data_IF_364792383601
#
_entry.id   IF_364792383601
#
_cell.length_a   1.000
_cell.length_b   1.000
_cell.length_c   1.000
_cell.angle_alpha   90.00
_cell.angle_beta   90.00
_cell.angle_gamma   90.00
#
_symmetry.space_group_name_H-M   'P 1'
#
loop_
_entity.id
_entity.type
_entity.pdbx_description
1 polymer ?
#
# COMPACT_ATOMS: atom_id res chain seq x y z
N UNK A 1 -10.13 15.61 31.79
CA UNK A 1 -9.72 15.50 30.72
C UNK A 1 -10.12 14.39 30.12
N UNK A 2 -11.14 14.83 29.30
CA UNK A 2 -12.08 13.81 28.35
C UNK A 2 -11.19 13.38 27.08
N UNK A 3 -11.13 11.69 27.19
CA UNK A 3 -10.58 11.07 25.82
C UNK A 3 -11.71 11.12 25.26
N UNK A 4 -11.90 11.97 23.62
CA UNK A 4 -12.73 10.94 22.61
C UNK A 4 -12.50 10.58 22.23
N UNK A 5 -12.98 9.20 22.02
CA UNK A 5 -12.41 8.36 20.70
C UNK A 5 -13.39 9.18 19.32
N UNK A 6 -12.36 9.74 18.34
CA UNK A 6 -13.09 10.27 17.65
C UNK A 6 -13.61 8.68 17.00
N UNK A 7 -14.76 9.44 16.49
CA UNK A 7 -15.94 8.17 15.66
C UNK A 7 -15.53 8.09 14.13
N UNK A 8 -14.17 7.47 13.71
CA UNK A 8 -13.87 7.31 12.45
C UNK A 8 -15.24 6.87 11.75
N UNK A 9 -16.10 7.12 11.23
CA UNK A 9 -16.53 7.20 9.78
C UNK A 9 -15.80 5.92 9.23
N UNK A 10 -16.49 4.76 8.72
CA UNK A 10 -16.23 3.87 7.80
C UNK A 10 -15.63 4.67 6.61
N UNK A 11 -14.17 4.54 6.14
CA UNK A 11 -14.03 4.91 4.69
C UNK A 11 -14.19 4.18 3.67
N UNK A 12 -15.05 5.33 2.50
CA UNK A 12 -15.45 4.39 1.37
C UNK A 12 -14.20 4.29 0.51
N UNK A 13 -13.97 2.95 0.35
CA UNK A 13 -12.37 3.36 -0.42
C UNK A 13 -13.19 3.03 -2.37
N UNK A 14 -14.53 2.58 -2.24
CA UNK A 14 -14.85 2.31 -3.41
C UNK A 14 -16.03 1.54 -3.68
N UNK A 15 -17.19 1.24 -4.89
CA UNK A 15 -17.99 0.69 -5.09
C UNK A 15 -18.32 -0.72 -5.49
N UNK A 16 -19.75 -1.67 -5.31
CA UNK A 16 -19.39 -2.73 -5.96
C UNK A 16 -20.39 -2.46 -7.38
N UNK A 17 -20.44 -2.55 -8.65
CA UNK A 17 -21.21 -2.69 -9.32
C UNK A 17 -21.91 -3.83 -9.83
N UNK A 18 -23.09 -3.68 -10.16
CA UNK A 18 -23.66 -4.46 -10.57
C UNK A 18 -23.53 -5.54 -11.70
N UNK A 19 -22.28 -4.72 -12.78
CA UNK A 19 -22.22 -5.17 -13.72
C UNK A 19 -21.04 -5.86 -13.81
N UNK A 20 -20.24 -7.07 -15.01
CA UNK A 20 -19.33 -7.89 -14.55
C UNK A 20 -17.75 -7.23 -14.43
N UNK A 21 -17.83 -5.81 -14.26
CA UNK A 21 -16.93 -5.28 -13.68
C UNK A 21 -17.16 -4.75 -12.48
N UNK A 22 -17.00 -5.85 -11.48
CA UNK A 22 -17.89 -5.98 -10.12
C UNK A 22 -17.14 -4.61 -9.08
N UNK A 23 -15.98 -4.21 -9.09
CA UNK A 23 -14.95 -2.45 -8.41
C UNK A 23 -15.03 -1.51 -9.06
N UNK A 24 -15.33 -0.43 -8.25
CA UNK A 24 -14.96 0.95 -8.81
C UNK A 24 -14.65 1.51 -7.79
N UNK A 25 -13.32 2.94 -7.99
CA UNK A 25 -12.77 3.41 -6.90
C UNK A 25 -13.76 5.08 -6.30
N UNK A 26 -13.95 4.84 -5.22
CA UNK A 26 -14.80 6.03 -4.87
C UNK A 26 -14.34 7.21 -5.41
N UNK A 27 -13.15 7.66 -5.91
CA UNK A 27 -12.55 8.71 -6.05
C UNK A 27 -12.84 9.34 -7.65
N UNK A 28 -13.29 10.56 -7.59
CA UNK A 28 -13.85 10.98 -8.90
C UNK A 28 -12.42 10.58 -9.90
N UNK A 29 -11.31 11.20 -9.71
CA UNK A 29 -10.24 11.09 -10.63
C UNK A 29 -9.80 9.33 -11.33
N UNK A 30 -10.70 8.36 -10.45
CA UNK A 30 -10.74 6.96 -10.71
C UNK A 30 -11.46 6.48 -11.04
N UNK A 31 -12.47 7.09 -11.57
CA UNK A 31 -13.52 6.54 -12.24
C UNK A 31 -13.54 5.82 -13.20
N UNK A 32 -12.55 5.83 -14.14
CA UNK A 32 -12.47 5.22 -15.51
C UNK A 32 -11.81 3.76 -14.85
N UNK A 33 -11.79 3.57 -13.87
CA UNK A 33 -10.63 2.65 -13.51
C UNK A 33 -11.44 1.50 -12.41
N UNK A 34 -11.69 -0.06 -13.39
CA UNK A 34 -12.27 -1.05 -13.17
C UNK A 34 -11.83 -1.92 -12.55
N UNK A 35 -11.96 -2.68 -11.29
CA UNK A 35 -11.34 -3.69 -10.58
C UNK A 35 -12.11 -4.84 -10.81
N UNK A 36 -11.38 -6.11 -11.50
CA UNK A 36 -12.46 -7.41 -11.12
C UNK A 36 -11.90 -8.23 -9.40
N UNK A 37 -11.21 -7.48 -8.75
CA UNK A 37 -11.09 -8.06 -7.56
C UNK A 37 -11.02 -6.71 -6.41
N UNK A 38 -11.99 -7.26 -5.27
CA UNK A 38 -12.12 -6.27 -4.27
C UNK A 38 -10.43 -5.57 -3.54
N UNK A 39 -9.36 -6.94 -3.68
CA UNK A 39 -8.27 -6.66 -3.83
C UNK A 39 -7.56 -5.82 -3.97
N UNK A 40 -7.95 -5.89 -5.96
CA UNK A 40 -7.26 -4.69 -6.74
C UNK A 40 -7.69 -3.65 -6.25
N UNK A 41 -8.92 -3.23 -6.01
CA UNK A 41 -9.01 -1.68 -5.47
C UNK A 41 -8.55 -1.65 -4.24
N UNK A 42 -8.61 -2.23 -2.83
CA UNK A 42 -7.91 -1.67 -1.70
C UNK A 42 -6.37 -1.28 -2.04
N UNK A 43 -6.18 -2.18 -2.87
CA UNK A 43 -4.57 -1.71 -3.45
C UNK A 43 -4.69 -0.35 -4.06
N UNK A 44 -4.92 -0.23 -4.98
CA UNK A 44 -4.96 0.94 -5.73
C UNK A 44 -5.61 2.23 -4.77
N UNK A 45 -6.38 2.04 -3.90
CA UNK A 45 -6.82 3.40 -2.84
C UNK A 45 -5.44 3.41 -2.03
N UNK A 46 -4.51 2.36 -1.51
CA UNK A 46 -3.91 2.66 -0.68
C UNK A 46 -2.97 2.92 -1.40
N UNK A 47 -2.53 2.76 -2.30
CA UNK A 47 -1.53 3.49 -3.29
C UNK A 47 -1.54 4.73 -3.92
N UNK A 48 -3.06 5.16 -4.42
CA UNK A 48 -2.79 6.27 -4.84
C UNK A 48 -3.56 7.45 -3.96
N UNK A 49 -4.46 6.52 -3.38
CA UNK A 49 -5.30 7.52 -2.19
C UNK A 49 -5.18 7.97 -1.16
N UNK A 50 -4.12 7.15 -0.38
CA UNK A 50 -3.69 6.77 0.96
C UNK A 50 -2.17 8.05 0.68
N UNK A 51 -2.74 8.98 1.98
CA UNK A 51 -1.96 9.95 2.11
C UNK A 51 -0.41 9.50 2.20
N UNK A 52 0.77 10.19 1.29
CA UNK A 52 2.25 9.94 1.20
C UNK A 52 2.35 10.07 2.64
N UNK A 53 2.05 10.98 3.60
CA UNK A 53 2.56 11.08 5.04
C UNK A 53 2.46 9.74 5.77
N UNK A 54 1.12 8.94 5.50
CA UNK A 54 0.78 7.96 6.12
C UNK A 54 1.80 6.64 5.75
N UNK A 55 2.12 6.65 4.23
CA UNK A 55 3.40 5.56 3.71
C UNK A 55 4.61 5.07 4.37
N UNK A 56 4.21 4.10 4.93
CA UNK A 56 5.43 3.34 5.48
C UNK A 56 6.05 3.09 5.04
N UNK A 57 7.16 3.65 4.57
CA UNK A 57 8.18 3.15 3.39
C UNK A 57 8.79 2.26 4.18
N UNK A 58 8.43 0.91 3.50
CA UNK A 58 9.66 -0.42 4.01
C UNK A 58 10.93 -0.30 3.34
N UNK A 59 12.11 -0.49 3.96
CA UNK A 59 13.25 -0.53 3.58
C UNK A 59 14.04 -1.81 4.16
N UNK A 60 15.16 -1.89 3.26
CA UNK A 60 15.52 -3.34 3.38
C UNK A 60 16.28 -2.89 5.12
N UNK A 61 16.13 -4.15 5.93
CA UNK A 61 16.45 -4.01 7.16
C UNK A 61 18.10 -3.83 7.02
N UNK A 62 18.45 -4.08 5.99
CA UNK A 62 20.03 -5.03 6.04
C UNK A 62 20.76 -3.08 5.88
N UNK A 63 21.65 -2.85 6.61
CA UNK A 63 22.37 -0.97 6.12
C UNK A 63 23.11 -0.89 5.14
N UNK A 64 23.58 -2.12 4.79
CA UNK A 64 24.87 -1.68 3.83
C UNK A 64 23.92 -2.45 2.03
N UNK A 65 22.83 -2.62 2.43
CA UNK A 65 22.13 -2.97 0.81
C UNK A 65 22.01 -1.74 -0.19
N UNK A 66 22.35 -1.79 -0.86
CA UNK A 66 22.54 -0.73 -2.17
C UNK A 66 21.00 -0.20 -2.42
N UNK A 67 19.96 -1.30 -1.85
CA UNK A 67 18.53 -0.63 -2.04
C UNK A 67 17.87 0.27 -0.91
N UNK A 68 18.91 0.10 0.19
CA UNK A 68 18.79 1.72 1.29
C UNK A 68 20.09 2.55 1.38
N UNK A 69 21.01 2.59 -0.01
CA UNK A 69 21.86 3.53 -0.10
C UNK A 69 21.18 4.93 -0.97
N UNK A 70 21.54 5.87 -0.75
CA UNK A 70 20.87 7.01 -1.17
C UNK A 70 20.86 7.25 -3.03
N UNK A 71 19.38 6.67 -3.57
CA UNK A 71 18.93 6.94 -4.79
C UNK A 71 17.36 7.31 -5.09
N UNK A 72 16.74 7.42 -6.61
CA UNK A 72 15.65 7.51 -7.33
C UNK A 72 14.48 6.01 -6.09
N UNK A 73 15.25 4.88 -6.18
CA UNK A 73 14.31 3.88 -5.96
C UNK A 73 14.44 3.60 -4.41
N UNK A 74 14.59 4.62 -3.12
CA UNK A 74 14.97 4.34 -2.07
C UNK A 74 13.72 3.48 -1.68
N UNK A 75 13.91 2.18 -0.91
CA UNK A 75 12.96 1.57 -0.23
C UNK A 75 12.00 0.62 -0.73
N UNK A 76 10.63 0.31 -0.61
CA UNK A 76 9.85 -1.04 -1.30
C UNK A 76 8.44 -0.12 -1.34
N UNK A 77 8.52 0.70 -1.15
CA UNK A 77 7.22 1.52 -0.63
C UNK A 77 6.51 0.80 0.49
N UNK A 78 5.32 0.84 0.22
CA UNK A 78 4.07 0.28 1.40
C UNK A 78 3.90 -1.22 1.23
N UNK A 79 4.81 -1.95 0.03
CA UNK A 79 4.58 -3.49 -0.30
C UNK A 79 5.76 -3.92 0.77
N UNK A 80 5.40 -4.33 1.90
CA UNK A 80 6.04 -5.18 2.87
C UNK A 80 6.45 -6.22 2.07
N UNK A 81 5.32 -7.29 1.28
CA UNK A 81 6.03 -8.24 0.97
C UNK A 81 6.84 -8.10 -0.36
N UNK A 82 7.48 -7.05 -0.90
CA UNK A 82 8.30 -6.44 -1.84
C UNK A 82 9.60 -6.82 -1.29
N UNK A 83 9.62 -6.14 0.29
CA UNK A 83 10.83 -5.81 0.93
C UNK A 83 11.31 -7.33 1.23
N UNK A 84 10.25 -8.41 1.92
CA UNK A 84 10.64 -9.92 2.32
C UNK A 84 11.21 -10.32 1.51
N UNK A 85 10.23 -10.28 0.18
CA UNK A 85 10.87 -11.07 -1.27
C UNK A 85 12.35 -10.68 -1.27
N UNK A 86 12.81 -9.13 -1.36
CA UNK A 86 14.01 -9.07 -1.71
C UNK A 86 14.95 -9.34 -0.52
N UNK A 87 14.72 -9.32 0.89
CA UNK A 87 15.61 -10.14 1.75
C UNK A 87 15.91 -11.29 1.63
N UNK A 88 14.78 -12.23 0.97
CA UNK A 88 14.92 -13.84 1.27
C UNK A 88 16.02 -13.76 -0.07
N UNK A 89 15.65 -13.39 -1.05
CA UNK A 89 16.69 -13.26 -2.52
C UNK A 89 17.75 -12.73 -2.53
N UNK A 90 18.50 -11.59 -1.66
CA UNK A 90 19.27 -11.23 -2.36
C UNK A 90 19.95 -11.56 -0.58
N UNK A 91 19.27 -11.28 0.14
CA UNK A 91 20.50 -11.50 1.91
C UNK A 91 20.15 -12.75 2.19
N UNK A 92 19.22 -14.13 1.82
CA UNK A 92 19.08 -15.15 2.13
C UNK A 92 18.77 -15.64 3.66
N UNK A 93 17.62 -15.23 3.70
CA UNK A 93 17.29 -15.99 5.36
C UNK A 93 18.60 -16.06 6.23
N UNK A 94 18.67 -14.71 6.89
CA UNK A 94 19.77 -15.16 8.25
C UNK A 94 18.76 -14.54 9.25
N UNK A 95 17.82 -14.75 9.95
CA UNK A 95 17.25 -14.95 11.09
C UNK A 95 18.33 -15.39 12.06
N UNK A 96 19.32 -14.90 12.72
CA UNK A 96 20.37 -14.87 13.94
C UNK A 96 19.19 -14.54 14.95
#
# INVERSE_FOLDING_TARGET
PSTTPSSTAPIIIGYILSDPKKFTCSEPSCSSMKFGRLADLRRHHNVQHTDASNRMDYTCPIPECTRNAKGRKKGFGPRRDKRDEHVRNVHGSRRK
#
